data_IF_307847033258
#
_entry.id   IF_307847033258
#
_cell.length_a   1.000
_cell.length_b   1.000
_cell.length_c   1.000
_cell.angle_alpha   90.00
_cell.angle_beta   90.00
_cell.angle_gamma   90.00
#
_symmetry.space_group_name_H-M   'P 1'
#
loop_
_entity.id
_entity.type
_entity.pdbx_description
1 polymer ?
#
# COMPACT_ATOMS: atom_id res chain seq x y z
N UNK A 1 -17.77 7.32 18.85
CA UNK A 1 -15.96 6.80 19.59
C UNK A 1 -15.62 8.55 19.38
N UNK A 2 -14.27 9.11 20.32
CA UNK A 2 -13.90 10.33 20.03
C UNK A 2 -13.36 10.87 19.17
N UNK A 3 -13.09 11.79 18.65
CA UNK A 3 -12.02 12.37 17.54
C UNK A 3 -11.12 11.76 17.79
N UNK A 4 -10.66 11.91 19.06
CA UNK A 4 -9.28 11.57 19.97
C UNK A 4 -9.22 9.43 19.41
N UNK A 5 -9.99 9.07 19.43
CA UNK A 5 -9.87 7.11 19.14
C UNK A 5 -9.92 6.90 18.43
N UNK A 6 -10.29 7.72 17.08
CA UNK A 6 -10.22 6.92 15.96
C UNK A 6 -8.95 7.38 14.79
N UNK A 7 -8.08 8.36 14.99
CA UNK A 7 -6.59 8.17 15.12
C UNK A 7 -5.70 7.32 16.04
N UNK A 8 -6.03 7.42 16.70
CA UNK A 8 -4.93 6.70 17.78
C UNK A 8 -5.61 4.83 17.23
N UNK A 9 -6.43 4.09 16.67
CA UNK A 9 -6.66 3.43 16.34
C UNK A 9 -6.22 2.82 15.40
N UNK A 10 -6.31 3.61 14.07
CA UNK A 10 -5.13 3.98 12.72
C UNK A 10 -3.95 3.92 12.90
N UNK A 11 -3.63 4.45 13.67
CA UNK A 11 -2.00 4.67 14.34
C UNK A 11 -1.73 3.07 14.93
N UNK A 12 -2.05 2.57 15.99
CA UNK A 12 -1.71 1.00 16.00
C UNK A 12 -1.89 0.62 15.24
N UNK A 13 -2.99 0.13 14.26
CA UNK A 13 -3.04 -0.56 13.34
C UNK A 13 -1.93 -0.53 12.22
N UNK A 14 -1.55 0.60 11.61
CA UNK A 14 -0.57 1.14 10.82
C UNK A 14 1.02 0.79 11.59
N UNK A 15 0.98 1.06 12.80
CA UNK A 15 2.56 0.62 13.59
C UNK A 15 2.03 -1.11 14.01
N UNK A 16 1.32 -1.44 13.84
CA UNK A 16 1.32 -3.04 14.15
C UNK A 16 1.89 -3.57 12.79
N UNK A 17 1.32 -3.58 11.75
CA UNK A 17 1.52 -3.65 10.20
C UNK A 17 2.80 -3.67 10.02
N UNK A 18 3.49 -2.08 10.06
CA UNK A 18 4.58 -2.15 10.65
C UNK A 18 6.13 -2.93 11.06
N UNK A 19 5.74 -2.90 12.19
CA UNK A 19 6.41 -3.55 13.03
C UNK A 19 6.36 -5.02 13.32
N UNK A 20 5.68 -5.81 12.71
CA UNK A 20 5.38 -7.19 12.68
C UNK A 20 5.74 -7.63 11.08
N UNK A 21 5.84 -6.64 10.33
CA UNK A 21 6.22 -7.44 8.81
C UNK A 21 8.10 -6.74 8.91
N UNK A 22 8.03 -5.96 9.29
CA UNK A 22 9.88 -5.29 9.48
C UNK A 22 10.20 -6.82 10.68
N UNK A 23 9.96 -6.92 11.37
CA UNK A 23 10.29 -7.98 12.67
C UNK A 23 10.17 -9.23 11.86
N UNK A 24 9.55 -9.64 11.53
CA UNK A 24 9.40 -11.04 10.50
C UNK A 24 9.83 -10.57 9.11
N UNK A 25 10.42 -9.78 8.45
CA UNK A 25 11.11 -10.03 7.79
C UNK A 25 12.97 -9.68 7.64
N UNK A 26 13.21 -8.77 9.07
CA UNK A 26 14.56 -9.01 9.65
C UNK A 26 15.03 -10.22 9.88
N UNK A 27 13.97 -11.25 9.82
CA UNK A 27 14.14 -13.36 10.48
C UNK A 27 14.72 -13.47 8.95
N UNK A 28 14.52 -13.23 7.86
CA UNK A 28 14.79 -14.00 6.63
C UNK A 28 13.23 -14.49 6.13
N UNK A 29 12.50 -13.98 6.80
CA UNK A 29 11.31 -14.68 6.61
C UNK A 29 10.03 -13.44 5.31
N UNK A 30 10.75 -13.75 4.30
CA UNK A 30 10.06 -12.76 3.33
C UNK A 30 8.70 -12.85 2.60
N UNK A 31 8.36 -13.88 3.04
CA UNK A 31 6.75 -14.44 2.12
C UNK A 31 5.89 -14.25 3.43
N UNK A 32 6.04 -13.98 4.60
CA UNK A 32 5.39 -13.82 5.74
C UNK A 32 5.32 -12.62 6.18
N UNK A 33 6.40 -12.04 5.93
CA UNK A 33 6.54 -10.45 5.82
C UNK A 33 5.60 -9.15 4.92
N UNK A 34 6.05 -10.22 4.05
CA UNK A 34 4.72 -9.48 2.53
C UNK A 34 3.44 -9.81 2.85
N UNK A 35 3.07 -10.54 3.50
CA UNK A 35 1.54 -10.88 3.65
C UNK A 35 1.44 -10.11 4.93
N UNK A 36 1.92 -9.58 5.83
CA UNK A 36 1.57 -9.06 6.56
C UNK A 36 1.35 -7.74 5.84
N UNK A 37 2.58 -7.14 5.56
CA UNK A 37 2.62 -5.96 5.04
C UNK A 37 1.29 -5.65 3.83
N UNK A 38 0.91 -6.35 3.02
CA UNK A 38 -0.01 -6.50 2.09
C UNK A 38 -1.42 -6.89 2.72
N UNK A 39 -1.39 -7.47 4.16
CA UNK A 39 -2.96 -7.56 4.64
C UNK A 39 -3.84 -6.74 4.53
N UNK A 40 -4.89 -6.37 3.75
CA UNK A 40 -5.81 -5.61 3.19
C UNK A 40 -6.90 -4.72 4.54
N UNK A 41 -5.93 -5.09 6.13
CA UNK A 41 -6.98 -4.31 7.08
C UNK A 41 -7.40 -2.73 7.14
N UNK A 42 -6.28 -2.11 6.39
CA UNK A 42 -6.09 -0.35 6.10
C UNK A 42 -7.57 -0.35 5.05
N UNK A 43 -7.40 -1.59 3.59
CA UNK A 43 -8.40 -0.96 2.74
C UNK A 43 -9.59 -1.26 3.44
N UNK A 44 -9.91 -2.65 3.98
CA UNK A 44 -10.76 -3.30 4.49
C UNK A 44 -11.50 -1.83 5.24
N UNK A 45 -10.73 -1.08 6.00
CA UNK A 45 -11.45 -0.08 7.00
C UNK A 45 -11.67 0.74 6.76
N UNK A 46 -11.14 1.32 5.61
CA UNK A 46 -11.45 2.07 4.58
C UNK A 46 -12.80 2.09 3.66
N UNK A 47 -12.73 0.52 3.03
CA UNK A 47 -13.80 0.50 2.34
C UNK A 47 -15.50 0.70 3.31
N UNK A 48 -15.44 -0.03 4.69
CA UNK A 48 -16.41 -0.06 5.73
C UNK A 48 -16.73 1.39 6.31
N UNK A 49 -15.67 2.60 6.22
CA UNK A 49 -16.49 3.80 6.47
C UNK A 49 -16.70 4.64 5.10
N UNK A 50 -16.12 4.21 3.93
CA UNK A 50 -16.52 4.81 2.54
C UNK A 50 -18.34 4.28 2.76
N UNK A 51 -18.47 2.99 2.74
CA UNK A 51 -19.99 2.18 2.70
C UNK A 51 -20.71 2.66 3.85
N UNK A 52 -20.40 3.12 5.47
CA UNK A 52 -21.27 4.05 6.12
C UNK A 52 -21.40 4.84 5.95
N UNK A 53 -20.45 6.06 5.14
CA UNK A 53 -20.63 7.49 5.30
C UNK A 53 -21.08 7.32 3.69
N UNK A 54 -21.01 6.90 2.54
CA UNK A 54 -21.39 7.24 1.55
C UNK A 54 -22.07 6.10 0.34
N UNK A 55 -22.69 4.88 1.43
CA UNK A 55 -23.42 4.25 0.77
C UNK A 55 -22.59 2.99 -0.19
N UNK A 56 -23.33 2.42 -0.87
CA UNK A 56 -22.62 0.77 -2.08
C UNK A 56 -22.01 2.04 -3.27
N UNK A 57 -22.29 2.82 -4.16
CA UNK A 57 -21.75 3.48 -5.38
C UNK A 57 -20.40 3.80 -4.78
N UNK A 58 -19.91 4.85 -3.85
CA UNK A 58 -18.93 5.35 -3.23
C UNK A 58 -17.70 4.33 -2.86
N UNK A 59 -18.10 3.29 -2.20
CA UNK A 59 -17.60 1.91 -2.02
C UNK A 59 -17.04 1.20 -2.95
N UNK A 60 -17.67 0.87 -3.94
CA UNK A 60 -17.56 0.30 -5.35
C UNK A 60 -16.55 0.90 -5.71
N UNK A 61 -17.07 2.22 -5.99
CA UNK A 61 -16.37 3.34 -7.01
C UNK A 61 -14.59 3.28 -6.89
N UNK A 62 -14.60 3.18 -4.96
CA UNK A 62 -13.27 2.99 -4.23
C UNK A 62 -12.27 2.18 -4.51
N UNK A 63 -13.03 0.99 -4.63
CA UNK A 63 -12.29 -0.69 -4.61
C UNK A 63 -12.19 -0.76 -6.30
N UNK A 64 -12.92 -0.05 -7.75
CA UNK A 64 -12.60 -0.31 -9.01
C UNK A 64 -11.76 0.88 -9.18
N UNK A 65 -11.31 1.64 -8.36
CA UNK A 65 -9.89 2.95 -8.76
C UNK A 65 -8.82 2.25 -8.07
N UNK A 66 -8.95 1.29 -6.91
CA UNK A 66 -7.85 0.44 -6.41
C UNK A 66 -7.31 -0.09 -7.09
N UNK A 67 -7.94 -0.94 -7.63
CA UNK A 67 -7.14 -2.25 -8.81
C UNK A 67 -6.24 -1.48 -10.19
N UNK A 68 -6.95 -0.44 -10.53
CA UNK A 68 -5.68 0.53 -11.00
C UNK A 68 -3.95 0.64 -10.40
N UNK A 69 -4.18 0.34 -8.81
CA UNK A 69 -2.77 0.56 -8.30
C UNK A 69 -2.20 -0.79 -8.31
N UNK A 70 -2.82 -1.79 -8.55
CA UNK A 70 -2.22 -2.84 -8.96
C UNK A 70 -0.45 -2.83 -10.46
N UNK A 71 -1.06 -2.14 -10.96
CA UNK A 71 0.09 -1.69 -12.27
C UNK A 71 0.91 -1.37 -12.09
N UNK A 72 1.06 0.31 -11.13
CA UNK A 72 2.23 1.11 -10.43
C UNK A 72 3.02 -0.23 -9.49
N UNK A 73 2.14 -0.56 -8.66
CA UNK A 73 2.79 -1.23 -8.04
C UNK A 73 3.66 -2.73 -7.98
N UNK A 74 3.51 -3.52 -9.00
CA UNK A 74 3.95 -4.66 -9.60
C UNK A 74 5.12 -4.07 -10.52
N UNK A 75 5.09 -2.97 -10.83
CA UNK A 75 6.19 -2.56 -11.71
C UNK A 75 7.58 -2.06 -10.53
N UNK A 76 7.11 -1.33 -9.21
CA UNK A 76 7.67 -1.02 -8.03
C UNK A 76 8.33 -1.88 -7.87
N UNK A 77 7.63 -3.10 -7.45
CA UNK A 77 8.20 -4.51 -6.77
C UNK A 77 9.20 -5.04 -7.79
N UNK A 78 8.90 -4.95 -9.14
CA UNK A 78 9.93 -5.88 -9.96
C UNK A 78 11.35 -4.86 -9.97
N UNK A 79 11.01 -3.97 -9.78
CA UNK A 79 12.30 -2.52 -10.00
C UNK A 79 13.38 -2.95 -8.74
N UNK A 80 12.55 -3.20 -7.84
CA UNK A 80 13.30 -3.26 -6.54
C UNK A 80 13.99 -4.80 -6.65
N UNK A 81 13.45 -5.70 -7.30
CA UNK A 81 14.15 -7.41 -7.39
C UNK A 81 14.89 -7.25 -8.34
N UNK A 82 14.85 -6.14 -8.94
CA UNK A 82 16.19 -5.95 -9.99
C UNK A 82 17.17 -4.96 -9.42
N UNK A 83 17.01 -4.30 -9.10
CA UNK A 83 17.88 -2.87 -8.57
C UNK A 83 18.76 -3.17 -7.40
N UNK A 84 18.20 -3.99 -6.27
CA UNK A 84 18.71 -4.32 -5.12
C UNK A 84 20.12 -4.65 -4.97
N UNK A 85 20.04 -5.74 -6.18
CA UNK A 85 21.38 -6.45 -6.43
C UNK A 85 22.39 -6.14 -7.29
N UNK A 86 21.89 -4.75 -7.95
CA UNK A 86 22.97 -4.56 -8.67
C UNK A 86 23.44 -2.67 -8.28
N UNK A 87 22.49 -2.12 -7.75
CA UNK A 87 22.93 -0.54 -6.87
C UNK A 87 22.44 -0.48 -5.56
N UNK A 88 22.82 0.15 -5.05
CA UNK A 88 22.85 0.35 -3.35
C UNK A 88 21.83 0.58 -3.16
N UNK A 89 21.14 0.39 -1.75
CA UNK A 89 19.23 0.46 -1.56
C UNK A 89 19.15 1.38 -1.86
N UNK A 90 19.48 2.62 -1.35
CA UNK A 90 18.93 4.04 -1.43
C UNK A 90 18.66 3.88 -2.75
N UNK A 91 18.87 4.01 -4.34
CA UNK A 91 18.91 4.46 -4.92
C UNK A 91 17.97 3.64 -5.91
N UNK A 92 18.11 2.06 -5.13
CA UNK A 92 17.10 1.56 -5.80
C UNK A 92 15.68 2.08 -5.06
N UNK A 93 15.72 1.93 -3.81
CA UNK A 93 14.34 2.59 -3.78
C UNK A 93 13.63 3.77 -3.89
N UNK A 94 14.47 4.88 -4.44
CA UNK A 94 14.13 6.03 -4.76
C UNK A 94 13.78 6.03 -6.08
N UNK A 95 14.46 5.59 -6.91
CA UNK A 95 14.27 4.61 -8.39
C UNK A 95 12.74 4.23 -8.72
N UNK A 96 12.72 3.02 -7.79
CA UNK A 96 11.17 2.33 -7.24
C UNK A 96 10.23 3.26 -7.20
N UNK A 97 10.59 4.04 -6.43
CA UNK A 97 9.38 5.28 -6.06
C UNK A 97 9.16 6.41 -6.97
N UNK A 98 10.10 6.78 -7.77
CA UNK A 98 10.09 7.53 -8.71
C UNK A 98 8.93 6.96 -9.94
N UNK A 99 9.61 5.93 -10.43
CA UNK A 99 8.61 4.92 -11.39
C UNK A 99 7.52 4.56 -10.64
N UNK A 100 7.36 4.35 -9.71
CA UNK A 100 5.30 4.07 -9.47
C UNK A 100 4.86 5.54 -9.56
N UNK A 101 5.87 6.46 -9.09
CA UNK A 101 4.43 7.81 -8.82
C UNK A 101 4.39 8.07 -10.34
N UNK A 102 5.32 8.25 -11.34
CA UNK A 102 5.59 8.28 -12.89
C UNK A 102 4.09 7.51 -13.62
N UNK A 103 3.61 6.16 -13.03
CA UNK A 103 2.99 5.24 -13.80
C UNK A 103 1.56 5.99 -13.02
N UNK A 104 1.52 6.45 -11.54
CA UNK A 104 0.08 6.39 -11.72
C UNK A 104 -0.30 8.04 -12.51
N UNK A 105 0.56 8.82 -12.92
CA UNK A 105 0.59 9.83 -12.92
C UNK A 105 0.08 9.59 -14.76
N UNK A 106 0.42 8.90 -15.23
CA UNK A 106 0.30 8.18 -16.56
C UNK A 106 -0.99 7.68 -16.31
N UNK A 107 -1.58 6.66 -15.28
CA UNK A 107 -3.22 5.87 -15.45
C UNK A 107 -3.93 6.86 -14.74
N UNK A 108 -3.51 7.77 -14.33
CA UNK A 108 -4.60 9.23 -13.94
C UNK A 108 -4.88 9.81 -15.32
N UNK A 109 -3.90 10.44 -16.36
CA UNK A 109 -3.84 10.77 -17.41
C UNK A 109 -4.96 9.61 -18.59
N UNK A 110 -4.60 8.58 -18.71
CA UNK A 110 -5.26 7.58 -19.03
C UNK A 110 -7.09 7.48 -18.83
N UNK A 111 -7.56 7.17 -17.52
CA UNK A 111 -8.75 7.46 -16.90
C UNK A 111 -9.56 8.64 -16.69
N UNK A 112 -8.40 9.83 -17.50
CA UNK A 112 -9.43 10.96 -18.01
C UNK A 112 -10.35 10.98 -18.41
#
# INVERSE_FOLDING_TARGET
>A
MSELLKPMLYFVLGGTIVSLSSYVGAQGRGFLAAFVSTFPAITGVTLILIYLNGGIDPAANYARHLLWFVIPWVAYVTMLIVALPRINFWFAWVGALMLYMALIAVTKLALR
#
